data_IF_488329175539
#
_entry.id   IF_488329175539
#
_cell.length_a   1.000
_cell.length_b   1.000
_cell.length_c   1.000
_cell.angle_alpha   90.00
_cell.angle_beta   90.00
_cell.angle_gamma   90.00
#
_symmetry.space_group_name_H-M   'P 1'
#
loop_
_entity.id
_entity.type
_entity.pdbx_description
1 polymer ?
#
# COMPACT_ATOMS: atom_id res chain seq x y z
N UNK A 1 42.55 33.21 23.15
CA UNK A 1 43.28 33.86 24.31
C UNK A 1 44.30 32.91 25.03
N UNK A 2 45.85 32.66 24.88
CA UNK A 2 46.88 33.80 24.23
C UNK A 2 48.00 32.96 23.69
N UNK A 3 47.70 33.19 22.46
CA UNK A 3 48.92 32.84 22.05
C UNK A 3 50.46 33.85 21.89
N UNK A 4 51.68 33.32 22.36
CA UNK A 4 52.66 33.82 22.69
C UNK A 4 53.80 32.87 21.41
N UNK A 5 54.04 33.39 20.48
CA UNK A 5 55.17 32.88 19.54
C UNK A 5 56.27 33.81 19.89
N UNK A 6 57.79 33.07 20.02
CA UNK A 6 59.00 33.74 20.63
C UNK A 6 60.15 33.87 19.22
N UNK A 7 60.09 34.99 19.18
CA UNK A 7 61.22 35.46 17.85
C UNK A 7 62.22 34.37 17.79
N UNK A 8 62.71 34.37 16.28
CA UNK A 8 63.63 33.81 15.81
C UNK A 8 64.79 34.23 16.39
N UNK A 9 66.02 34.01 16.84
CA UNK A 9 67.48 34.02 16.97
C UNK A 9 67.89 33.07 17.69
N UNK A 10 69.01 32.32 16.75
CA UNK A 10 69.96 31.19 17.44
C UNK A 10 69.41 29.76 16.54
N UNK A 11 69.62 29.76 15.40
CA UNK A 11 69.79 28.29 14.41
C UNK A 11 71.34 28.41 14.33
N UNK A 12 72.01 27.59 14.85
CA UNK A 12 73.90 27.19 15.49
C UNK A 12 73.97 26.47 16.39
N UNK A 13 74.21 25.48 16.57
CA UNK A 13 74.89 24.61 17.72
C UNK A 13 73.80 23.83 18.34
N UNK A 14 73.22 23.08 18.08
CA UNK A 14 73.36 21.75 19.16
C UNK A 14 72.77 20.52 18.25
N UNK A 15 73.55 19.77 17.68
CA UNK A 15 73.27 18.03 17.72
C UNK A 15 73.22 17.89 19.32
N UNK A 16 72.64 16.67 18.75
CA UNK A 16 71.86 16.12 20.58
C UNK A 16 70.53 16.45 20.69
N UNK A 17 69.25 16.24 19.77
CA UNK A 17 68.50 15.16 20.35
C UNK A 17 67.52 15.25 19.03
N UNK A 18 66.44 14.02 19.11
CA UNK A 18 65.52 13.69 18.00
C UNK A 18 64.55 14.62 17.37
N UNK A 19 64.85 15.88 16.79
CA UNK A 19 63.83 16.78 16.34
C UNK A 19 63.20 16.67 15.50
N UNK A 20 62.39 15.04 14.89
CA UNK A 20 61.90 14.89 13.70
C UNK A 20 60.79 16.73 13.05
N UNK A 21 61.31 16.80 12.22
CA UNK A 21 60.63 17.92 11.53
C UNK A 21 59.27 18.64 12.04
N UNK A 22 59.10 20.08 11.64
CA UNK A 22 57.55 19.97 12.62
C UNK A 22 56.54 19.62 11.26
N UNK A 23 56.16 18.25 11.25
CA UNK A 23 54.36 17.56 10.69
C UNK A 23 53.81 17.92 11.92
N UNK A 24 53.32 19.48 12.25
CA UNK A 24 52.21 19.62 12.89
C UNK A 24 51.22 19.85 11.78
N UNK A 25 51.03 18.49 11.14
CA UNK A 25 49.22 18.58 10.97
C UNK A 25 49.23 17.41 12.01
N UNK A 26 48.53 18.13 13.53
CA UNK A 26 47.29 16.90 14.62
C UNK A 26 46.75 16.88 13.44
N UNK A 27 46.54 15.73 12.49
CA UNK A 27 45.23 15.48 11.68
C UNK A 27 43.98 16.01 12.78
N UNK A 28 43.33 16.33 11.27
CA UNK A 28 41.70 16.61 12.14
C UNK A 28 41.24 15.34 12.23
N UNK A 29 41.05 14.40 13.31
CA UNK A 29 40.66 13.72 14.17
C UNK A 29 39.09 13.94 13.70
N UNK A 30 38.16 13.61 12.71
CA UNK A 30 37.19 13.75 12.50
C UNK A 30 36.27 12.85 13.63
N UNK A 31 35.07 13.67 14.28
CA UNK A 31 34.43 12.75 15.47
C UNK A 31 33.51 12.31 14.27
N UNK A 32 33.39 11.14 14.46
CA UNK A 32 31.74 10.03 14.37
C UNK A 32 30.47 10.27 15.00
N UNK A 33 29.90 11.78 14.73
CA UNK A 33 28.53 11.65 15.84
C UNK A 33 27.87 10.45 15.50
N UNK A 34 27.85 9.70 14.73
CA UNK A 34 26.51 8.55 13.97
C UNK A 34 27.30 7.26 15.09
N UNK A 35 28.70 6.62 14.71
CA UNK A 35 29.18 6.26 15.80
C UNK A 35 29.09 6.29 17.21
N UNK A 36 28.90 7.57 17.13
CA UNK A 36 28.77 7.67 19.30
C UNK A 36 26.95 8.24 19.59
N UNK A 37 26.41 7.77 18.38
CA UNK A 37 24.75 8.05 18.19
C UNK A 37 24.87 9.72 19.61
N UNK A 38 25.26 10.70 18.69
CA UNK A 38 25.43 11.88 19.48
C UNK A 38 24.54 12.93 18.16
N UNK A 39 24.25 12.55 17.42
CA UNK A 39 23.62 13.25 16.01
C UNK A 39 22.00 13.28 16.66
N UNK A 40 21.40 14.34 15.76
CA UNK A 40 20.22 14.83 16.17
C UNK A 40 19.25 14.31 15.07
N UNK A 41 19.70 13.08 14.39
CA UNK A 41 18.84 12.50 13.14
C UNK A 41 17.63 12.37 13.86
N UNK A 42 16.64 12.36 13.09
CA UNK A 42 15.33 12.39 13.10
C UNK A 42 15.22 10.15 13.27
N UNK A 43 14.29 9.52 14.02
CA UNK A 43 14.29 8.39 13.61
C UNK A 43 14.19 7.52 12.91
N UNK A 44 13.58 8.13 11.45
CA UNK A 44 13.37 7.94 10.07
C UNK A 44 14.32 8.81 9.24
N UNK A 45 15.10 8.78 9.72
CA UNK A 45 16.92 9.74 8.96
C UNK A 45 18.02 8.44 8.95
N UNK A 46 18.76 9.02 7.75
CA UNK A 46 20.19 7.87 8.12
C UNK A 46 20.82 9.11 8.96
N UNK A 47 22.03 8.79 9.53
CA UNK A 47 22.64 9.81 9.62
C UNK A 47 24.44 9.39 8.77
N UNK A 48 24.80 10.00 8.31
CA UNK A 48 25.87 9.80 7.73
C UNK A 48 27.16 11.14 7.82
N UNK A 49 28.04 10.23 8.18
CA UNK A 49 29.18 11.29 8.69
C UNK A 49 30.05 11.78 7.41
N UNK A 50 30.94 13.13 8.05
CA UNK A 50 31.71 13.55 6.72
C UNK A 50 32.75 13.86 7.47
N UNK A 51 33.66 14.56 6.69
CA UNK A 51 35.19 14.66 7.38
C UNK A 51 35.28 15.73 7.95
N UNK A 52 34.25 16.71 8.80
CA UNK A 52 34.05 17.24 9.49
C UNK A 52 32.51 18.07 10.55
N UNK A 53 31.48 17.02 10.07
CA UNK A 53 30.72 16.93 10.61
C UNK A 53 29.72 15.64 10.36
N UNK A 54 28.12 15.62 10.58
CA UNK A 54 27.57 14.66 9.94
C UNK A 54 26.41 15.46 9.40
N UNK A 55 25.78 14.44 8.41
CA UNK A 55 24.52 14.78 8.12
C UNK A 55 22.92 13.72 8.15
N UNK A 56 21.80 14.47 8.20
CA UNK A 56 21.02 13.49 8.25
C UNK A 56 20.14 13.37 6.99
N UNK A 57 19.93 12.21 6.40
CA UNK A 57 18.75 12.16 5.39
C UNK A 57 17.93 11.35 5.46
N UNK A 58 16.20 11.80 5.19
CA UNK A 58 15.20 10.95 5.45
C UNK A 58 15.57 9.51 5.03
N UNK A 59 14.80 8.54 5.38
CA UNK A 59 14.67 7.37 4.98
C UNK A 59 14.20 7.42 3.52
N UNK A 60 14.16 6.67 2.74
CA UNK A 60 13.31 6.20 1.48
C UNK A 60 11.81 6.13 1.75
N UNK A 61 10.81 6.60 1.66
CA UNK A 61 9.89 6.98 1.80
C UNK A 61 9.91 8.15 2.50
N UNK A 62 10.03 8.94 2.82
CA UNK A 62 10.10 10.02 3.88
C UNK A 62 10.62 11.26 3.18
N UNK A 63 10.21 12.17 3.76
CA UNK A 63 10.99 13.81 3.01
C UNK A 63 11.08 14.98 4.38
N UNK A 64 11.60 15.48 4.35
CA UNK A 64 11.97 16.42 4.87
C UNK A 64 13.63 17.04 4.85
N UNK A 65 13.97 17.28 6.32
CA UNK A 65 15.20 18.16 6.44
C UNK A 65 16.50 17.20 6.62
N UNK A 66 15.67 16.17 7.25
CA UNK A 66 16.79 14.83 8.29
C UNK A 66 16.86 15.02 9.86
N UNK A 67 16.26 16.23 10.02
CA UNK A 67 15.86 16.12 11.56
C UNK A 67 14.73 16.15 12.17
N UNK A 68 13.72 16.45 10.82
CA UNK A 68 12.49 16.19 10.71
C UNK A 68 11.95 15.57 9.57
N UNK A 69 11.41 14.26 9.69
CA UNK A 69 10.82 13.07 8.47
C UNK A 69 9.75 12.72 8.42
N UNK A 70 8.90 13.27 8.09
CA UNK A 70 7.59 12.99 7.50
C UNK A 70 7.05 12.18 6.16
N UNK A 71 6.17 10.63 6.69
CA UNK A 71 6.15 10.22 5.60
C UNK A 71 5.66 10.91 4.44
N UNK A 72 5.78 9.90 3.13
CA UNK A 72 5.25 10.72 2.03
C UNK A 72 4.24 9.67 1.69
N UNK A 73 3.14 10.08 1.75
CA UNK A 73 1.80 9.72 1.19
C UNK A 73 1.49 9.52 -0.21
N UNK A 74 2.15 8.38 -0.67
CA UNK A 74 2.41 8.11 -2.22
C UNK A 74 0.14 7.78 -2.98
N UNK A 75 -0.24 8.16 -2.22
CA UNK A 75 -1.60 7.77 -2.00
C UNK A 75 -2.30 9.33 -1.94
N UNK A 76 -1.78 10.58 -2.22
CA UNK A 76 -2.74 11.70 -2.00
C UNK A 76 -2.66 12.32 -3.00
N UNK A 77 -3.54 12.44 -3.47
CA UNK A 77 -4.60 13.13 -4.61
C UNK A 77 -4.66 13.20 -5.71
N UNK A 78 -3.36 12.79 -6.33
CA UNK A 78 -3.68 13.10 -7.54
C UNK A 78 -3.07 12.22 -8.74
N UNK A 79 -2.14 10.92 -7.91
CA UNK A 79 -1.43 9.43 -8.18
C UNK A 79 -1.80 8.25 -7.07
N UNK A 80 -2.64 7.75 -7.34
CA UNK A 80 -3.08 6.84 -6.41
C UNK A 80 -2.01 5.81 -6.06
N UNK A 81 -0.80 6.39 -6.23
CA UNK A 81 0.52 5.69 -6.16
C UNK A 81 0.76 4.32 -7.50
N UNK A 82 0.10 4.82 -8.70
CA UNK A 82 -0.30 4.14 -9.89
C UNK A 82 -1.13 2.91 -9.49
N UNK A 83 -1.64 2.67 -8.48
CA UNK A 83 -2.56 1.43 -8.62
C UNK A 83 -4.05 1.54 -9.69
N UNK A 84 -4.77 0.63 -9.53
CA UNK A 84 -5.73 0.56 -10.49
C UNK A 84 -6.91 1.01 -9.97
N UNK A 85 -6.92 0.17 -8.92
CA UNK A 85 -8.04 0.32 -7.33
C UNK A 85 -7.65 1.08 -6.42
N UNK A 86 -7.41 0.25 -5.30
CA UNK A 86 -7.40 1.30 -4.12
C UNK A 86 -5.28 1.05 -3.25
N UNK A 87 -5.36 2.39 -3.29
CA UNK A 87 -4.10 2.17 -2.59
C UNK A 87 -4.01 2.49 -0.97
N UNK A 88 -3.11 1.97 -0.67
CA UNK A 88 -3.26 1.98 1.03
C UNK A 88 -1.60 2.51 1.07
N UNK A 89 -1.36 3.74 2.06
CA UNK A 89 -0.11 4.45 2.28
C UNK A 89 0.50 3.61 3.51
N UNK A 90 1.73 3.24 3.57
CA UNK A 90 2.14 2.89 4.71
C UNK A 90 2.96 3.36 5.43
N UNK A 91 3.55 3.48 6.04
CA UNK A 91 4.86 4.64 6.64
C UNK A 91 6.32 3.98 6.07
N UNK A 92 6.77 4.90 4.81
CA UNK A 92 8.06 4.24 4.06
C UNK A 92 7.40 3.79 2.81
N UNK A 93 6.45 3.60 2.98
CA UNK A 93 5.73 2.83 1.34
C UNK A 93 4.65 2.88 1.12
N UNK A 94 3.94 2.04 0.42
CA UNK A 94 2.45 1.97 -0.20
C UNK A 94 2.26 0.68 -1.16
N UNK A 95 1.09 0.01 -0.83
CA UNK A 95 0.95 -0.96 -1.44
C UNK A 95 -0.87 -0.77 -2.14
N UNK A 96 -0.78 -1.50 -3.31
CA UNK A 96 -2.02 -1.49 -3.89
C UNK A 96 -2.86 -2.95 -3.92
N UNK A 97 -4.60 -2.54 -3.24
CA UNK A 97 -5.06 -3.73 -3.45
C UNK A 97 -6.47 -3.32 -4.44
N UNK A 98 -6.49 -5.07 -4.18
CA UNK A 98 -8.24 -4.83 -5.14
C UNK A 98 -8.88 -5.01 -4.86
N UNK A 99 -10.17 -4.55 -5.43
CA UNK A 99 -11.74 -5.58 -4.99
C UNK A 99 -11.85 -6.70 -4.64
N UNK A 100 -12.87 -7.07 -4.53
CA UNK A 100 -13.52 -8.22 -3.74
C UNK A 100 -13.75 -8.95 -5.15
N UNK A 101 -13.25 -10.02 -5.87
CA UNK A 101 -13.45 -10.50 -7.02
C UNK A 101 -12.40 -10.07 -7.83
N UNK A 102 -11.46 -9.66 -7.51
CA UNK A 102 -9.82 -9.45 -8.35
C UNK A 102 -8.85 -9.89 -7.77
N UNK A 103 -7.63 -10.15 -8.58
CA UNK A 103 -6.69 -10.79 -8.14
C UNK A 103 -5.86 -9.53 -8.55
N UNK A 104 -3.92 -8.75 -7.60
CA UNK A 104 -3.70 -8.13 -7.68
C UNK A 104 -2.26 -9.25 -8.74
N UNK A 105 -1.85 -8.04 -9.73
CA UNK A 105 -0.81 -8.45 -10.67
C UNK A 105 0.06 -8.80 -10.54
N UNK A 106 1.57 -9.45 -10.89
CA UNK A 106 2.67 -9.64 -10.39
C UNK A 106 3.17 -8.28 -10.36
N UNK A 107 2.68 -7.17 -11.09
CA UNK A 107 3.35 -5.84 -10.92
C UNK A 107 2.85 -4.83 -9.74
N UNK A 108 1.77 -5.75 -9.32
CA UNK A 108 1.55 -5.17 -7.99
C UNK A 108 1.00 -3.59 -7.79
N UNK A 109 0.18 -2.99 -8.97
CA UNK A 109 -0.64 -2.15 -9.49
C UNK A 109 -1.96 -2.55 -9.98
N UNK A 110 -1.88 -3.16 -11.01
CA UNK A 110 -3.02 -3.86 -11.89
C UNK A 110 -3.72 -4.95 -11.28
N UNK A 111 -5.03 -4.92 -11.51
CA UNK A 111 -5.89 -5.93 -11.06
C UNK A 111 -6.68 -6.73 -12.30
N UNK A 112 -6.56 -7.94 -12.13
CA UNK A 112 -7.27 -8.70 -12.85
C UNK A 112 -8.69 -9.60 -12.85
N UNK A 113 -9.93 -9.78 -13.15
CA UNK A 113 -10.93 -9.95 -12.86
C UNK A 113 -10.74 -12.04 -12.34
N UNK A 114 -11.22 -11.83 -11.56
CA UNK A 114 -11.09 -13.88 -11.12
C UNK A 114 -12.11 -14.45 -11.94
N UNK A 115 -11.80 -15.30 -12.54
CA UNK A 115 -13.09 -15.72 -13.30
C UNK A 115 -13.47 -17.12 -12.17
N UNK A 116 -14.88 -17.03 -11.67
CA UNK A 116 -15.18 -18.17 -10.63
C UNK A 116 -15.64 -19.11 -11.49
N UNK A 117 -16.14 -19.13 -12.87
CA UNK A 117 -16.58 -19.91 -13.52
C UNK A 117 -15.71 -21.18 -14.14
N UNK A 118 -14.27 -20.78 -14.01
CA UNK A 118 -13.33 -21.33 -14.06
C UNK A 118 -12.81 -22.97 -12.80
N UNK A 119 -13.57 -22.32 -11.73
CA UNK A 119 -13.39 -23.09 -10.35
C UNK A 119 -14.63 -23.91 -10.38
N UNK A 120 -14.99 -25.56 -10.79
CA UNK A 120 -16.39 -26.24 -10.32
C UNK A 120 -17.72 -25.29 -10.83
N UNK A 121 -17.50 -24.83 -11.98
CA UNK A 121 -18.34 -23.96 -12.71
C UNK A 121 -18.92 -22.88 -11.81
N UNK A 122 -17.91 -21.80 -10.68
CA UNK A 122 -18.82 -21.37 -9.96
C UNK A 122 -19.45 -21.99 -9.08
N UNK A 123 -19.74 -23.11 -8.92
CA UNK A 123 -20.99 -23.79 -7.84
C UNK A 123 -22.60 -23.63 -8.97
N UNK A 124 -22.31 -23.49 -10.12
CA UNK A 124 -24.05 -22.94 -10.55
C UNK A 124 -24.24 -24.59 -11.37
N UNK A 125 -25.30 -25.02 -11.13
CA UNK A 125 -25.87 -26.11 -11.32
C UNK A 125 -25.59 -25.86 -13.24
N UNK A 126 -26.26 -25.08 -13.56
CA UNK A 126 -26.45 -25.19 -15.35
C UNK A 126 -25.45 -24.38 -15.79
N UNK A 127 -25.77 -22.91 -16.15
CA UNK A 127 -24.29 -22.11 -17.06
C UNK A 127 -24.25 -21.37 -15.97
N UNK A 128 -22.23 -21.04 -15.99
CA UNK A 128 -22.04 -20.19 -14.96
C UNK A 128 -21.43 -19.07 -16.00
N UNK A 129 -21.94 -17.63 -15.71
CA UNK A 129 -21.48 -16.47 -16.54
C UNK A 129 -20.38 -15.43 -15.69
N UNK A 130 -19.20 -15.28 -16.31
CA UNK A 130 -18.11 -14.39 -15.61
C UNK A 130 -18.33 -13.27 -15.74
N UNK A 131 -18.18 -12.78 -14.93
CA UNK A 131 -19.05 -10.78 -14.95
C UNK A 131 -17.48 -10.24 -14.60
N UNK A 132 -17.30 -8.84 -14.35
CA UNK A 132 -16.17 -8.23 -14.07
C UNK A 132 -16.37 -8.13 -12.54
N UNK A 133 -15.85 -8.71 -11.40
CA UNK A 133 -15.85 -8.80 -9.99
C UNK A 133 -16.73 -9.56 -9.40
N UNK A 134 -17.51 -10.30 -10.53
CA UNK A 134 -18.36 -11.33 -10.01
C UNK A 134 -18.49 -12.39 -10.75
N UNK A 135 -19.46 -12.85 -10.90
CA UNK A 135 -20.21 -14.32 -11.92
C UNK A 135 -21.86 -14.33 -11.40
N UNK A 136 -22.29 -14.87 -12.44
CA UNK A 136 -24.42 -15.02 -12.18
C UNK A 136 -24.33 -16.72 -12.62
N UNK A 137 -24.94 -17.56 -12.18
CA UNK A 137 -25.82 -18.77 -12.68
C UNK A 137 -27.06 -18.56 -13.72
N UNK A 138 -27.07 -19.12 -14.85
CA UNK A 138 -27.59 -18.94 -16.00
C UNK A 138 -28.86 -20.87 -15.34
N UNK A 139 -30.00 -20.49 -15.55
CA UNK A 139 -30.67 -21.45 -16.07
C UNK A 139 -31.14 -21.83 -17.57
N UNK A 140 -30.87 -23.36 -18.01
CA UNK A 140 -31.49 -23.61 -19.36
C UNK A 140 -33.29 -23.39 -19.55
N UNK A 141 -33.96 -23.43 -20.69
CA UNK A 141 -34.58 -23.20 -20.97
C UNK A 141 -36.01 -24.28 -19.95
N UNK A 142 -36.94 -23.68 -19.47
CA UNK A 142 -37.72 -24.31 -18.78
C UNK A 142 -37.56 -24.25 -17.13
N UNK A 143 -36.37 -23.79 -16.68
CA UNK A 143 -35.97 -23.83 -15.38
C UNK A 143 -36.07 -22.31 -15.09
N UNK A 144 -35.65 -21.91 -13.40
CA UNK A 144 -35.81 -20.73 -12.95
C UNK A 144 -34.22 -20.93 -11.99
N UNK A 145 -34.16 -19.92 -11.91
CA UNK A 145 -32.78 -19.79 -10.54
C UNK A 145 -33.61 -19.75 -9.06
N UNK A 146 -33.20 -20.44 -8.65
CA UNK A 146 -33.60 -20.72 -6.88
C UNK A 146 -33.05 -19.59 -6.47
N UNK A 147 -32.85 -19.14 -4.82
CA UNK A 147 -33.40 -18.11 -4.32
C UNK A 147 -31.68 -18.17 -3.75
N UNK A 148 -31.24 -19.43 -3.60
CA UNK A 148 -29.65 -19.38 -3.26
C UNK A 148 -28.81 -19.04 -4.52
N UNK A 149 -28.97 -18.95 -5.77
CA UNK A 149 -28.27 -18.16 -6.91
C UNK A 149 -27.69 -19.14 -7.43
N UNK A 150 -27.99 -20.42 -6.91
CA UNK A 150 -26.99 -21.45 -8.27
C UNK A 150 -28.01 -22.73 -8.39
N UNK A 151 -28.74 -22.84 -8.16
CA UNK A 151 -30.07 -24.13 -8.03
C UNK A 151 -30.88 -23.76 -9.28
N UNK A 152 -31.22 -24.69 -10.34
CA UNK A 152 -32.33 -24.48 -11.03
C UNK A 152 -33.46 -25.40 -10.82
N UNK A 153 -34.50 -24.92 -10.59
CA UNK A 153 -35.73 -25.67 -10.35
C UNK A 153 -36.79 -25.60 -11.23
N UNK A 154 -37.16 -26.68 -11.95
CA UNK A 154 -38.37 -26.49 -12.72
C UNK A 154 -40.15 -26.18 -11.95
N UNK A 155 -40.53 -25.70 -13.07
CA UNK A 155 -41.58 -24.93 -12.79
C UNK A 155 -42.89 -25.62 -12.15
N UNK A 156 -42.68 -27.08 -12.07
CA UNK A 156 -42.86 -28.54 -11.40
C UNK A 156 -43.16 -28.50 -10.02
N UNK A 157 -41.75 -27.76 -9.32
CA UNK A 157 -41.96 -28.39 -8.04
C UNK A 157 -41.67 -26.77 -7.33
N UNK A 158 -41.46 -25.60 -8.26
CA UNK A 158 -42.11 -24.37 -7.59
C UNK A 158 -43.59 -24.16 -7.70
N UNK A 159 -43.85 -24.84 -6.23
CA UNK A 159 -45.77 -24.11 -6.25
C UNK A 159 -45.06 -22.41 -5.83
N UNK A 160 -45.75 -21.70 -6.13
CA UNK A 160 -45.45 -20.20 -5.90
C UNK A 160 -46.27 -20.30 -4.49
N UNK A 161 -45.57 -19.62 -3.51
CA UNK A 161 -46.22 -18.87 -2.20
C UNK A 161 -46.17 -17.69 -3.08
N UNK A 162 -46.85 -17.46 -3.72
CA UNK A 162 -47.78 -16.09 -3.90
C UNK A 162 -48.99 -16.48 -3.75
N UNK A 163 -49.35 -16.50 -2.22
CA UNK A 163 -51.02 -16.52 -2.00
C UNK A 163 -51.44 -15.54 -2.59
N UNK A 164 -51.72 -15.27 -3.49
CA UNK A 164 -52.78 -14.02 -4.22
C UNK A 164 -53.41 -14.97 -5.04
N UNK A 165 -54.10 -15.81 -4.32
CA UNK A 165 -55.65 -16.70 -5.48
C UNK A 165 -56.64 -15.90 -5.89
N UNK A 166 -56.38 -15.16 -7.29
CA UNK A 166 -56.99 -14.09 -7.72
C UNK A 166 -57.55 -15.16 -8.61
N UNK A 167 -59.31 -14.79 -8.12
CA UNK A 167 -60.41 -15.93 -8.49
C UNK A 167 -60.54 -14.73 -10.05
N UNK A 168 -60.53 -14.70 -10.79
CA UNK A 168 -61.15 -14.36 -11.99
C UNK A 168 -62.89 -14.98 -12.03
N UNK A 169 -63.59 -14.62 -11.18
CA UNK A 169 -64.79 -15.22 -11.86
C UNK A 169 -65.80 -13.81 -12.82
N UNK A 170 -65.85 -13.66 -14.34
CA UNK A 170 -66.42 -13.61 -15.25
C UNK A 170 -68.13 -13.60 -14.67
N UNK A 171 -68.70 -12.44 -14.64
CA UNK A 171 -69.94 -11.85 -13.99
C UNK A 171 -69.96 -10.11 -14.14
N UNK A 172 -70.90 -9.26 -15.08
CA UNK A 172 -70.60 -8.61 -15.06
C UNK A 172 -71.10 -7.74 -14.38
N UNK A 173 -70.56 -6.63 -14.08
CA UNK A 173 -70.36 -5.11 -13.16
C UNK A 173 -69.70 -5.19 -11.60
N UNK A 174 -68.50 -4.59 -11.71
CA UNK A 174 -67.87 -4.06 -10.47
C UNK A 174 -67.00 -5.36 -9.37
N UNK A 175 -65.42 -4.76 -9.72
CA UNK A 175 -64.58 -5.17 -9.19
C UNK A 175 -64.51 -5.02 -7.89
N UNK A 176 -64.82 -5.33 -6.32
CA UNK A 176 -64.52 -4.65 -5.46
C UNK A 176 -63.16 -5.50 -5.07
N UNK A 177 -62.16 -4.72 -4.35
CA UNK A 177 -61.39 -5.14 -3.60
C UNK A 177 -61.47 -5.54 -1.59
N UNK A 178 -61.15 -6.83 -1.28
CA UNK A 178 -61.03 -6.96 -0.06
C UNK A 178 -60.45 -7.49 0.27
N UNK A 179 -59.64 -7.09 1.44
CA UNK A 179 -58.30 -7.94 2.10
C UNK A 179 -58.74 -8.31 3.25
N UNK A 180 -58.83 -9.49 3.26
CA UNK A 180 -58.51 -10.28 4.86
C UNK A 180 -57.25 -10.55 5.20
#
# INVERSE_FOLDING_TARGET
>A
MKSVCFSWRFCLFFLLLNTAPCLGTTGLQDRDECAESTDDCHIDAICQNTAQAYRCICKPGFKGDGTHCEDIDECDSDYTGGCVHECINIPGNYRCTCYDGFMLAEDGHNCFDVDECEVNNGGCQHVCVNTMGSYECLCKEGFFLSDNQHTCIHRSEGRALSSAHFSFSSSSESVYLSIH
#
